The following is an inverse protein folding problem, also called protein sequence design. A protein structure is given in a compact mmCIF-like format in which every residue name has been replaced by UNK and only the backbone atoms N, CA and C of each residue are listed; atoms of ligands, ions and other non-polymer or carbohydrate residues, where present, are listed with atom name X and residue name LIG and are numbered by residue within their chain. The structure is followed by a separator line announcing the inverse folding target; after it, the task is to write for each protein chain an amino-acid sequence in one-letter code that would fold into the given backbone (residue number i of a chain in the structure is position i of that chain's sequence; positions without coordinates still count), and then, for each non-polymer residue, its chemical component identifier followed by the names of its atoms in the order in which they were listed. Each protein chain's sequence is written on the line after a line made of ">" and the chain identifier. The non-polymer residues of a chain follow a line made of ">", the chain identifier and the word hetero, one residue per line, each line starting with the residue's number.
data_IF_253292660363
#
_entry.id   IF_253292660363
#
_cell.length_a   1.000
_cell.length_b   1.000
_cell.length_c   1.000
_cell.angle_alpha   90.00
_cell.angle_beta   90.00
_cell.angle_gamma   90.00
#
_symmetry.space_group_name_H-M   'P 1'
#
loop_
_entity.id
_entity.type
_entity.pdbx_description
1 polymer ?
#
# COMPACT_ATOMS: atom_id res chain seq x y z
N UNK A 1 52.45 -23.53 36.11
CA UNK A 1 51.59 -22.29 35.23
C UNK A 1 52.00 -21.25 35.23
N UNK A 2 52.08 -20.22 34.21
CA UNK A 2 52.55 -19.58 33.72
C UNK A 2 50.97 -18.44 33.44
N UNK A 3 51.38 -17.02 33.86
CA UNK A 3 50.43 -15.87 34.39
C UNK A 3 49.48 -15.19 33.84
N UNK A 4 48.41 -14.19 34.39
CA UNK A 4 48.22 -12.66 33.64
C UNK A 4 47.13 -12.39 34.62
N UNK A 5 48.08 -11.08 34.41
CA UNK A 5 48.05 -9.95 34.83
C UNK A 5 46.93 -8.66 35.07
N UNK A 6 46.58 -8.28 36.22
CA UNK A 6 45.40 -7.19 36.69
C UNK A 6 45.96 -5.75 35.05
N UNK A 7 44.62 -5.43 34.78
CA UNK A 7 45.24 -3.92 34.08
C UNK A 7 43.82 -3.64 33.85
N UNK A 8 43.73 -2.20 35.26
CA UNK A 8 42.50 -1.03 35.26
C UNK A 8 42.72 -0.23 34.18
N UNK A 9 41.22 0.92 33.83
CA UNK A 9 41.75 2.06 33.05
C UNK A 9 40.17 2.64 32.26
N UNK A 10 39.61 3.66 33.15
CA UNK A 10 39.11 5.06 33.05
C UNK A 10 37.43 4.82 32.48
N UNK A 11 37.14 5.37 33.46
CA UNK A 11 35.46 6.41 33.03
C UNK A 11 35.87 6.59 31.98
N UNK A 12 35.13 7.23 31.19
CA UNK A 12 34.48 8.31 29.91
C UNK A 12 33.44 8.47 29.79
N UNK A 13 32.63 9.47 30.94
CA UNK A 13 31.16 9.83 31.22
C UNK A 13 31.31 10.80 29.45
N UNK A 14 30.92 10.36 28.78
CA UNK A 14 30.55 11.39 27.56
C UNK A 14 29.14 10.44 27.22
N UNK A 15 28.16 11.10 27.99
CA UNK A 15 27.27 11.24 27.73
C UNK A 15 26.74 12.62 26.90
N UNK A 16 25.87 12.62 25.69
CA UNK A 16 25.64 13.76 25.02
C UNK A 16 25.86 13.58 23.62
N UNK A 17 25.14 13.73 22.74
CA UNK A 17 25.49 13.56 21.36
C UNK A 17 25.33 12.42 20.29
N UNK A 18 25.02 11.18 20.63
CA UNK A 18 24.74 10.57 19.07
C UNK A 18 23.31 9.98 19.06
N UNK A 19 21.95 10.78 18.29
CA UNK A 19 20.62 10.56 18.24
C UNK A 19 21.05 9.27 17.27
N UNK A 20 20.73 8.17 17.98
CA UNK A 20 20.48 6.35 17.86
C UNK A 20 19.11 6.39 17.02
N UNK A 21 19.45 6.63 15.53
CA UNK A 21 18.48 6.32 14.47
C UNK A 21 18.95 4.83 14.29
N UNK A 22 19.36 4.46 14.87
CA UNK A 22 19.67 2.79 14.35
C UNK A 22 19.42 2.41 15.73
N UNK A 23 17.70 1.64 16.58
CA UNK A 23 17.42 0.16 16.15
C UNK A 23 16.13 -0.32 16.26
N UNK A 24 14.97 0.47 15.16
CA UNK A 24 14.17 0.28 14.94
C UNK A 24 14.31 -1.78 14.30
N UNK A 25 14.89 -2.88 15.07
CA UNK A 25 15.33 -4.10 14.29
C UNK A 25 14.33 -5.07 13.20
N UNK A 26 15.31 -4.50 12.12
CA UNK A 26 14.49 -5.19 10.88
C UNK A 26 14.96 -6.17 11.44
N UNK A 27 13.66 -7.25 11.33
CA UNK A 27 13.83 -8.87 12.06
C UNK A 27 13.98 -9.20 10.33
N UNK A 28 15.21 -9.52 9.99
CA UNK A 28 15.90 -9.82 8.53
C UNK A 28 14.89 -11.00 8.29
N UNK A 29 14.20 -11.63 8.89
CA UNK A 29 12.92 -12.86 8.76
C UNK A 29 11.60 -12.41 7.93
N UNK A 30 11.55 -10.74 8.21
CA UNK A 30 10.18 -10.34 7.82
C UNK A 30 10.24 -9.89 6.65
N UNK A 31 8.86 -10.08 5.80
CA UNK A 31 8.53 -9.45 4.71
C UNK A 31 8.31 -7.91 4.66
N UNK A 32 9.39 -6.94 3.71
CA UNK A 32 9.14 -5.79 3.86
C UNK A 32 7.58 -5.38 3.99
N UNK A 33 6.39 -6.14 3.87
CA UNK A 33 5.00 -5.53 4.61
C UNK A 33 5.44 -5.67 6.20
N UNK A 34 5.61 -6.78 6.00
CA UNK A 34 5.75 -6.38 7.93
C UNK A 34 6.54 -5.80 8.61
N UNK A 35 7.50 -5.61 8.07
CA UNK A 35 8.67 -4.19 8.34
C UNK A 35 7.80 -2.99 8.29
N UNK A 36 6.83 -2.76 7.39
CA UNK A 36 6.44 -1.39 6.86
C UNK A 36 4.98 -1.93 7.84
N UNK A 37 4.29 -2.51 8.52
CA UNK A 37 3.04 -2.69 9.35
C UNK A 37 3.71 -2.71 11.09
N UNK A 38 4.97 -3.10 10.64
CA UNK A 38 5.50 -2.59 12.59
C UNK A 38 5.96 -1.42 12.66
N UNK A 39 6.47 -0.76 11.47
CA UNK A 39 6.41 0.77 11.76
C UNK A 39 5.62 1.59 12.10
N UNK A 40 4.48 1.24 11.28
CA UNK A 40 2.88 1.85 11.00
C UNK A 40 2.95 1.59 12.60
N UNK A 41 3.09 0.92 13.59
CA UNK A 41 2.33 0.16 14.43
C UNK A 41 3.44 0.83 15.90
N UNK A 42 4.41 1.57 15.57
CA UNK A 42 5.53 1.99 16.10
C UNK A 42 5.28 3.18 15.74
N UNK A 43 4.44 3.77 15.13
CA UNK A 43 4.13 5.85 14.76
C UNK A 43 5.44 5.88 13.84
N UNK A 44 6.29 5.33 13.18
CA UNK A 44 7.28 5.30 12.63
C UNK A 44 6.52 5.54 11.17
N UNK A 45 5.61 6.68 10.73
CA UNK A 45 4.96 6.95 9.63
C UNK A 45 6.12 7.01 8.16
N UNK A 46 7.00 7.90 8.45
CA UNK A 46 7.82 8.33 7.43
C UNK A 46 8.63 6.88 7.20
N UNK A 47 9.03 5.70 7.74
CA UNK A 47 9.14 4.61 7.27
C UNK A 47 8.84 3.83 6.85
N UNK A 48 7.48 3.76 6.83
CA UNK A 48 6.54 3.05 6.65
C UNK A 48 5.76 3.53 5.37
N UNK A 49 6.03 4.80 5.26
CA UNK A 49 5.75 5.52 3.89
C UNK A 49 6.83 4.97 2.62
N UNK A 50 7.81 5.08 2.97
CA UNK A 50 8.92 4.54 2.14
C UNK A 50 9.19 3.36 1.63
N UNK A 51 8.71 2.59 2.51
CA UNK A 51 8.63 1.11 2.40
C UNK A 51 7.59 0.67 1.99
N UNK A 52 6.37 1.27 1.61
CA UNK A 52 4.93 1.12 1.22
C UNK A 52 5.05 2.13 -0.54
N UNK A 53 6.08 2.92 -0.72
CA UNK A 53 6.30 3.76 -1.88
C UNK A 53 7.19 2.31 -2.57
N UNK A 54 8.34 1.98 -2.00
CA UNK A 54 8.94 1.05 -2.78
C UNK A 54 8.36 -0.40 -3.60
N UNK A 55 7.19 -0.90 -2.68
CA UNK A 55 6.14 -2.16 -2.67
C UNK A 55 5.27 -1.50 -4.36
N UNK A 56 5.10 -0.31 -4.52
CA UNK A 56 4.30 0.01 -5.41
C UNK A 56 5.09 0.30 -6.72
N UNK A 57 6.54 0.30 -6.76
CA UNK A 57 7.32 0.47 -7.84
C UNK A 57 7.83 -0.77 -8.38
N UNK A 58 7.43 -2.09 -7.43
CA UNK A 58 7.97 -3.41 -7.64
C UNK A 58 6.97 -4.14 -8.78
N UNK A 59 5.86 -3.22 -9.72
CA UNK A 59 4.94 -3.23 -10.69
C UNK A 59 3.76 -4.36 -9.97
N UNK A 60 4.29 -5.05 -9.16
CA UNK A 60 2.67 -5.93 -9.02
C UNK A 60 1.78 -5.29 -7.84
N UNK A 61 0.46 -5.08 -8.39
CA UNK A 61 -0.74 -4.02 -8.31
C UNK A 61 -1.09 -5.52 -6.10
N UNK A 62 -0.54 -4.57 -5.30
CA UNK A 62 -1.55 -4.92 -4.55
C UNK A 62 -2.31 -3.64 -3.89
N UNK A 63 -3.47 -3.76 -3.63
CA UNK A 63 -4.65 -3.02 -3.40
C UNK A 63 -4.31 -3.17 -1.79
N UNK A 64 -4.09 -3.79 -1.25
CA UNK A 64 -3.70 -3.51 0.91
C UNK A 64 -2.70 -2.05 0.74
N UNK A 65 -1.73 -2.63 -0.03
CA UNK A 65 -0.41 -1.43 0.42
C UNK A 65 -0.79 0.13 -0.17
N UNK A 66 -1.76 0.42 -1.04
CA UNK A 66 -2.44 1.41 -0.88
C UNK A 66 -3.68 2.13 0.06
N UNK A 67 -4.15 1.02 0.22
CA UNK A 67 -5.16 1.38 1.47
C UNK A 67 -4.06 1.96 2.71
N UNK A 68 -3.06 1.32 2.68
CA UNK A 68 -2.69 1.36 4.13
C UNK A 68 -1.74 3.06 3.83
N UNK A 69 -1.02 3.21 2.55
CA UNK A 69 -0.73 4.46 2.29
C UNK A 69 -1.60 5.95 2.40
N UNK A 70 -3.03 5.25 1.74
CA UNK A 70 -4.33 6.30 2.17
C UNK A 70 -4.08 6.57 3.78
N UNK A 71 -4.19 5.83 4.81
CA UNK A 71 -4.78 6.02 6.30
C UNK A 71 -3.24 6.79 6.68
N UNK A 72 -2.07 6.26 6.42
CA UNK A 72 -0.79 7.19 6.90
C UNK A 72 -0.86 8.58 6.19
N UNK A 73 -1.32 8.98 5.07
CA UNK A 73 -1.52 10.30 4.86
C UNK A 73 -2.54 11.22 5.55
N UNK A 74 -3.64 10.26 5.61
CA UNK A 74 -4.59 10.60 6.16
C UNK A 74 -4.28 11.10 8.19
N UNK A 75 -3.11 10.16 8.58
CA UNK A 75 -2.84 10.52 10.11
C UNK A 75 -2.24 11.57 10.03
N UNK A 76 -0.87 12.08 8.82
CA UNK A 76 -0.37 13.11 8.49
C UNK A 76 -1.23 14.65 7.94
N UNK A 77 -2.25 14.56 7.98
CA UNK A 77 -2.91 15.20 7.45
C UNK A 77 -2.87 16.34 5.81
N UNK A 78 -2.04 15.19 5.51
CA UNK A 78 -1.53 15.06 3.59
C UNK A 78 -2.46 14.64 2.73
N UNK A 79 -3.75 15.45 2.96
CA UNK A 79 -5.07 15.45 1.90
C UNK A 79 -4.52 15.78 0.55
N UNK A 80 -3.34 16.57 0.21
CA UNK A 80 -3.09 16.25 -1.11
C UNK A 80 -2.90 14.86 -1.55
N UNK A 81 -1.47 14.57 -1.38
CA UNK A 81 -0.89 12.89 -1.44
C UNK A 81 -2.03 12.20 -1.12
N UNK A 82 -3.02 12.20 -0.02
CA UNK A 82 -3.90 11.18 -0.01
C UNK A 82 -4.87 11.02 -1.57
N UNK A 83 -5.32 12.03 -2.14
CA UNK A 83 -6.12 12.19 -3.84
C UNK A 83 -4.90 11.59 -4.45
N UNK A 84 -3.86 11.91 -4.24
CA UNK A 84 -2.65 11.42 -5.76
C UNK A 84 -3.05 9.94 -5.96
N UNK A 85 -2.35 9.26 -4.49
CA UNK A 85 -2.30 7.85 -4.09
C UNK A 85 -3.46 7.33 -4.64
N UNK A 86 -4.51 7.83 -4.38
CA UNK A 86 -6.30 7.36 -4.88
C UNK A 86 -6.22 7.49 -6.00
N UNK A 87 -5.43 8.06 -7.22
CA UNK A 87 -5.79 8.61 -8.36
C UNK A 87 -4.74 7.72 -8.95
N UNK A 88 -3.39 7.40 -8.35
CA UNK A 88 -2.81 6.22 -8.93
C UNK A 88 -2.97 4.77 -8.54
N UNK A 89 -3.44 4.44 -7.59
CA UNK A 89 -4.27 3.18 -6.98
C UNK A 89 -5.09 2.62 -8.42
N UNK A 90 -6.25 3.71 -8.45
CA UNK A 90 -6.87 3.63 -9.31
C UNK A 90 -6.71 3.44 -11.03
N UNK A 91 -5.71 3.55 -11.27
CA UNK A 91 -5.30 3.94 -12.26
C UNK A 91 -4.63 2.61 -12.51
N UNK A 92 -3.64 2.16 -11.77
CA UNK A 92 -2.73 0.94 -11.28
C UNK A 92 -3.89 -0.21 -11.67
N UNK A 93 -4.93 -0.34 -10.67
CA UNK A 93 -6.32 -1.26 -10.85
C UNK A 93 -6.88 -1.40 -12.21
N UNK A 94 -6.95 -0.10 -13.27
CA UNK A 94 -7.49 -0.55 -13.89
C UNK A 94 -6.51 -1.12 -15.35
N UNK A 95 -5.46 -0.79 -15.06
CA UNK A 95 -4.14 -1.13 -15.82
C UNK A 95 -4.02 -2.96 -15.60
N UNK A 96 -4.27 -3.34 -14.38
CA UNK A 96 -3.83 -4.34 -14.05
C UNK A 96 -4.88 -5.24 -14.60
N UNK A 97 -6.15 -5.07 -14.01
CA UNK A 97 -7.47 -5.43 -15.22
C UNK A 97 -7.49 -5.72 -16.37
N UNK A 98 -7.26 -4.69 -17.17
CA UNK A 98 -7.00 -4.65 -18.27
C UNK A 98 -5.88 -5.69 -19.00
N UNK A 99 -4.88 -5.53 -18.41
CA UNK A 99 -3.51 -6.61 -18.60
C UNK A 99 -4.00 -7.67 -18.38
N UNK A 100 -4.86 -8.76 -17.26
CA UNK A 100 -5.07 -9.54 -16.99
C UNK A 100 -6.30 -10.25 -18.23
N UNK A 101 -7.28 -9.44 -18.38
CA UNK A 101 -8.34 -9.57 -19.31
C UNK A 101 -7.23 -9.90 -20.50
N UNK A 102 -6.27 -9.42 -21.13
CA UNK A 102 -5.89 -9.31 -22.31
C UNK A 102 -4.92 -10.31 -22.19
N UNK A 103 -4.39 -10.89 -21.55
CA UNK A 103 -3.22 -12.09 -20.88
C UNK A 103 -4.76 -13.55 -21.30
N UNK A 104 -5.45 -13.73 -21.37
CA UNK A 104 -6.69 -14.53 -21.30
C UNK A 104 -6.96 -14.81 -22.59
N UNK A 105 -6.76 -15.74 -23.05
CA UNK A 105 -7.26 -16.28 -24.61
C UNK A 105 -8.33 -16.75 -24.74
N UNK A 106 -9.80 -16.41 -24.56
CA UNK A 106 -10.88 -16.65 -24.63
C UNK A 106 -11.54 -17.25 -25.84
N UNK A 107 -11.77 -18.04 -26.00
CA UNK A 107 -12.94 -18.07 -27.10
C UNK A 107 -14.03 -17.74 -27.22
N UNK A 108 -14.34 -17.21 -28.64
CA UNK A 108 -15.58 -16.23 -28.87
C UNK A 108 -17.25 -16.95 -28.68
N UNK A 109 -17.52 -18.09 -28.33
CA UNK A 109 -18.29 -18.62 -28.43
C UNK A 109 -18.41 -18.56 -26.73
N UNK A 110 -17.07 -19.19 -25.54
CA UNK A 110 -17.22 -19.13 -23.96
C UNK A 110 -17.72 -17.46 -23.81
N UNK A 111 -17.16 -16.80 -24.63
CA UNK A 111 -17.65 -15.42 -24.38
C UNK A 111 -18.45 -14.87 -25.04
N UNK A 112 -19.41 -15.41 -25.91
CA UNK A 112 -20.81 -15.02 -25.84
C UNK A 112 -21.82 -15.81 -24.57
N UNK A 113 -21.47 -17.08 -24.70
CA UNK A 113 -21.94 -17.48 -23.71
C UNK A 113 -22.26 -17.14 -21.97
N UNK A 114 -20.68 -16.59 -21.80
CA UNK A 114 -20.44 -15.63 -20.75
C UNK A 114 -21.81 -14.38 -20.48
N UNK A 115 -21.39 -13.51 -21.71
CA UNK A 115 -22.63 -12.40 -22.31
C UNK A 115 -23.81 -13.02 -21.94
N UNK A 116 -24.11 -14.01 -22.20
CA UNK A 116 -25.50 -14.19 -22.09
C UNK A 116 -26.05 -14.55 -21.00
N UNK A 117 -25.25 -15.24 -19.63
CA UNK A 117 -25.51 -15.28 -18.62
C UNK A 117 -25.31 -14.34 -18.04
N UNK A 118 -24.54 -13.38 -18.04
CA UNK A 118 -24.78 -11.93 -17.34
C UNK A 118 -25.84 -11.70 -17.56
N UNK A 119 -26.44 -11.04 -18.68
CA UNK A 119 -27.63 -10.53 -19.08
C UNK A 119 -28.76 -11.03 -18.43
N UNK A 120 -28.95 -12.39 -18.33
CA UNK A 120 -29.53 -13.04 -17.82
C UNK A 120 -29.78 -12.85 -16.11
N UNK A 121 -29.08 -12.83 -15.40
CA UNK A 121 -28.43 -13.03 -14.18
C UNK A 121 -28.63 -11.18 -13.46
N UNK A 122 -28.77 -10.90 -14.48
CA UNK A 122 -28.86 -8.69 -14.35
C UNK A 122 -27.56 -8.25 -13.69
N UNK A 123 -26.32 -8.94 -14.44
CA UNK A 123 -24.95 -8.66 -13.73
C UNK A 123 -24.70 -6.94 -14.76
N UNK A 124 -24.99 -7.59 -16.21
CA UNK A 124 -24.71 -6.44 -17.07
C UNK A 124 -25.97 -5.75 -17.36
N UNK A 125 -25.91 -4.62 -17.32
CA UNK A 125 -26.92 -3.54 -18.30
C UNK A 125 -27.28 -3.85 -19.48
N UNK A 126 -28.16 -3.59 -20.26
CA UNK A 126 -28.62 -3.49 -21.67
C UNK A 126 -27.16 -3.48 -22.82
N UNK A 127 -26.42 -2.46 -22.38
CA UNK A 127 -25.35 -2.38 -23.06
C UNK A 127 -24.15 -2.95 -22.92
N UNK A 128 -24.08 -3.80 -21.96
CA UNK A 128 -22.84 -4.81 -21.56
C UNK A 128 -21.89 -4.03 -20.53
N UNK A 129 -22.83 -3.00 -19.85
CA UNK A 129 -21.37 -2.27 -18.56
C UNK A 129 -22.09 -3.37 -17.31
N UNK A 130 -20.67 -3.86 -16.68
CA UNK A 130 -21.08 -4.26 -15.21
C UNK A 130 -21.97 -3.13 -14.16
N UNK A 131 -23.07 -4.30 -13.91
CA UNK A 131 -23.44 -2.87 -12.80
C UNK A 131 -22.86 -2.81 -10.87
N UNK A 132 -22.02 -3.79 -11.48
CA UNK A 132 -21.08 -4.24 -10.46
C UNK A 132 -19.65 -3.77 -10.66
N UNK A 133 -19.09 -2.65 -9.85
CA UNK A 133 -17.69 -2.30 -9.67
C UNK A 133 -16.76 -2.93 -8.51
N UNK A 134 -16.19 -4.07 -8.68
CA UNK A 134 -15.35 -4.85 -8.31
C UNK A 134 -14.66 -3.73 -7.30
N UNK A 135 -13.91 -4.60 -5.84
CA UNK A 135 -13.66 -4.35 -5.15
C UNK A 135 -12.08 -4.32 -5.12
N UNK A 136 -11.30 -2.65 -5.17
CA UNK A 136 -11.40 -2.29 -4.31
C UNK A 136 -11.80 -0.30 -4.71
N UNK A 137 -12.18 -0.59 -6.27
CA UNK A 137 -13.00 0.65 -6.26
C UNK A 137 -13.66 1.67 -5.99
N UNK A 138 -15.11 0.89 -5.81
CA UNK A 138 -15.70 1.94 -4.88
C UNK A 138 -15.34 2.24 -3.81
N UNK A 139 -14.99 1.53 -2.55
CA UNK A 139 -14.14 1.76 -1.15
C UNK A 139 -13.55 3.09 -1.89
N UNK A 140 -12.60 3.04 -2.94
CA UNK A 140 -11.67 4.62 -3.18
C UNK A 140 -12.33 5.46 -3.79
N UNK A 141 -13.44 5.42 -4.79
CA UNK A 141 -13.71 6.56 -4.90
C UNK A 141 -14.95 6.83 -3.67
N UNK A 142 -15.30 6.52 -2.66
CA UNK A 142 -15.80 6.90 -1.99
C UNK A 142 -14.76 7.97 -0.61
N UNK A 143 -13.92 7.37 -0.45
CA UNK A 143 -13.22 8.14 -0.15
C UNK A 143 -12.32 9.16 -0.58
N UNK A 144 -12.14 8.90 -1.85
CA UNK A 144 -11.70 10.15 -2.84
C UNK A 144 -12.60 11.18 -2.98
N UNK A 145 -13.90 11.50 -2.44
CA UNK A 145 -14.92 12.20 -2.56
C UNK A 145 -14.98 12.88 -0.71
N UNK A 146 -14.54 11.73 -0.04
CA UNK A 146 -14.37 12.56 1.54
C UNK A 146 -13.54 13.59 1.02
N UNK A 147 -12.39 13.13 1.07
CA UNK A 147 -10.72 14.25 0.80
C UNK A 147 -10.90 15.01 -0.05
N UNK A 148 -11.61 15.03 -1.39
CA UNK A 148 -11.79 15.95 -2.29
C UNK A 148 -12.79 17.50 -1.41
N UNK A 149 -13.94 16.87 -0.38
CA UNK A 149 -14.43 17.75 0.34
C UNK A 149 -13.82 18.35 1.72
N UNK A 150 -12.99 17.73 1.99
CA UNK A 150 -12.10 18.29 3.07
C UNK A 150 -10.46 19.33 2.68
N UNK A 151 -10.24 18.91 1.33
CA UNK A 151 -9.62 19.71 0.81
C UNK A 151 -10.34 20.76 0.28
N UNK A 152 -11.44 20.91 -0.39
CA UNK A 152 -12.55 22.21 -0.10
C UNK A 152 -13.04 22.92 1.21
N UNK A 153 -12.66 22.72 2.13
CA UNK A 153 -13.10 22.94 3.20
C UNK A 153 -11.99 23.81 4.20
N UNK A 154 -11.03 23.58 3.85
CA UNK A 154 -9.55 23.96 4.48
C UNK A 154 -9.08 25.22 3.42
#
# INVERSE_FOLDING_TARGET
>A
MAPRKQQNKKSSTAKIVAMQHKDAVIDEKQTPLQQAAAAEKNNDLALAEKIYKKQIQLKAFNAAVYKRLMVIYRKQKRYKDELDIINKGLKHFDEYRKNQSAQKHVNASIKRLSQRLNKSLGLTNSRGKELYEPAPVPEWKKRKATVEKRLKKN
#
